data_IF_452853582388
#
_entry.id   IF_452853582388
#
_cell.length_a   1.000
_cell.length_b   1.000
_cell.length_c   1.000
_cell.angle_alpha   90.00
_cell.angle_beta   90.00
_cell.angle_gamma   90.00
#
_symmetry.space_group_name_H-M   'P 1'
#
loop_
_entity.id
_entity.type
_entity.pdbx_description
1 polymer ?
#
# COMPACT_ATOMS: atom_id res chain seq x y z
N UNK A 1 1.01 -50.78 1.45
CA UNK A 1 1.72 -49.40 1.39
C UNK A 1 2.03 -49.43 0.19
N UNK A 2 1.40 -48.00 -0.45
CA UNK A 2 1.34 -47.33 -1.52
C UNK A 2 0.98 -45.80 -1.80
N UNK A 3 -0.29 -45.99 -1.22
CA UNK A 3 -1.35 -44.75 -1.06
C UNK A 3 -1.05 -43.43 -0.42
N UNK A 4 -0.28 -43.64 0.83
CA UNK A 4 0.21 -42.64 1.38
C UNK A 4 1.35 -41.89 1.02
N UNK A 5 2.17 -42.55 0.33
CA UNK A 5 3.49 -42.00 -0.38
C UNK A 5 3.03 -41.33 -1.78
N UNK A 6 2.05 -41.34 -2.15
CA UNK A 6 1.49 -40.63 -3.17
C UNK A 6 0.59 -39.47 -3.35
N UNK A 7 0.40 -39.47 -1.82
CA UNK A 7 -0.51 -38.60 -1.13
C UNK A 7 0.48 -37.43 -0.35
N UNK A 8 1.50 -37.98 -0.10
CA UNK A 8 2.31 -36.68 0.34
C UNK A 8 3.00 -35.68 -0.75
N UNK A 9 3.28 -36.74 -2.01
CA UNK A 9 3.58 -36.06 -3.10
C UNK A 9 2.84 -34.82 -4.18
N UNK A 10 1.78 -34.92 -3.47
CA UNK A 10 0.62 -33.91 -4.16
C UNK A 10 0.56 -32.67 -2.81
N UNK A 11 0.31 -32.86 -2.08
CA UNK A 11 0.61 -32.23 -0.44
C UNK A 11 1.62 -31.07 -0.66
N UNK A 12 2.67 -31.57 -0.55
CA UNK A 12 4.43 -30.87 -0.52
C UNK A 12 4.46 -29.68 -1.68
N UNK A 13 3.73 -29.56 -2.89
CA UNK A 13 3.78 -28.52 -3.56
C UNK A 13 2.90 -27.45 -3.68
N UNK A 14 1.75 -27.58 -2.77
CA UNK A 14 0.80 -27.09 -2.26
C UNK A 14 1.49 -25.84 -1.25
N UNK A 15 2.50 -26.51 -0.81
CA UNK A 15 2.51 -25.60 1.08
C UNK A 15 3.82 -24.84 0.30
N UNK A 16 4.51 -25.36 -0.45
CA UNK A 16 5.59 -24.46 -1.43
C UNK A 16 4.70 -23.51 -2.72
N UNK A 17 3.71 -23.29 -2.78
CA UNK A 17 3.13 -22.90 -3.47
C UNK A 17 2.20 -21.71 -2.37
N UNK A 18 2.05 -21.27 -1.52
CA UNK A 18 1.56 -20.59 -0.27
C UNK A 18 2.42 -19.31 -0.62
N UNK A 19 1.45 -18.48 -0.94
CA UNK A 19 1.45 -16.89 -0.91
C UNK A 19 2.51 -16.28 0.44
N UNK A 20 3.40 -16.72 0.26
CA UNK A 20 4.19 -15.99 0.92
C UNK A 20 4.62 -14.44 0.14
N UNK A 21 3.13 -13.70 0.97
CA UNK A 21 3.02 -12.35 0.63
C UNK A 21 3.89 -12.12 2.32
N UNK A 22 4.94 -11.96 1.85
CA UNK A 22 5.83 -11.04 3.03
C UNK A 22 5.22 -9.85 3.32
N UNK A 23 4.95 -9.81 5.13
CA UNK A 23 3.83 -8.61 5.65
C UNK A 23 5.12 -7.82 5.14
N UNK A 24 5.23 -7.25 4.02
CA UNK A 24 5.87 -5.56 4.17
C UNK A 24 5.54 -5.24 5.60
N UNK A 25 6.95 -4.73 6.92
CA UNK A 25 6.49 -4.77 7.72
C UNK A 25 5.87 -3.09 7.49
N UNK A 26 4.22 -3.04 7.90
CA UNK A 26 3.75 -1.73 7.87
C UNK A 26 4.26 -0.89 8.17
N UNK A 27 5.05 0.52 7.33
CA UNK A 27 5.43 1.55 7.86
C UNK A 27 4.75 2.15 8.59
N UNK A 28 5.11 2.83 10.14
CA UNK A 28 4.11 3.65 10.65
C UNK A 28 2.91 4.49 10.60
N UNK A 29 3.35 5.01 9.43
CA UNK A 29 2.03 5.86 8.50
C UNK A 29 1.13 5.19 8.05
N UNK A 30 1.22 3.43 7.49
CA UNK A 30 0.25 2.84 7.19
C UNK A 30 -0.61 2.19 8.33
N UNK A 31 0.11 1.96 9.48
CA UNK A 31 -0.77 2.06 10.55
C UNK A 31 -1.47 3.03 11.11
N UNK A 32 -1.25 4.64 10.97
CA UNK A 32 -2.09 5.45 11.54
C UNK A 32 -3.16 6.10 10.47
N UNK A 33 -3.20 5.76 8.51
CA UNK A 33 -3.61 5.31 7.67
C UNK A 33 -5.14 4.47 8.19
N UNK A 34 -4.31 3.47 9.00
CA UNK A 34 -5.23 1.84 9.02
C UNK A 34 -6.17 2.34 10.18
N UNK A 35 -5.71 3.11 10.95
CA UNK A 35 -6.40 3.38 12.12
C UNK A 35 -7.78 4.06 12.21
N UNK A 36 -7.80 4.67 10.54
CA UNK A 36 -9.14 5.73 10.47
C UNK A 36 -10.19 4.86 9.77
N UNK A 37 -11.39 4.63 10.32
CA UNK A 37 -12.73 3.89 9.90
C UNK A 37 -12.81 4.02 8.18
N UNK A 38 -12.90 3.07 7.57
CA UNK A 38 -13.78 3.41 6.44
C UNK A 38 -14.74 3.64 6.52
N UNK A 39 -15.04 4.61 5.14
CA UNK A 39 -16.25 5.40 4.88
C UNK A 39 -18.02 4.44 4.48
N UNK A 40 -18.68 4.40 5.71
CA UNK A 40 -20.20 3.47 4.99
C UNK A 40 -21.17 4.15 3.81
N UNK A 41 -20.69 5.54 4.05
CA UNK A 41 -21.81 6.47 3.23
C UNK A 41 -21.04 6.83 1.91
N UNK A 42 -21.58 7.27 0.99
CA UNK A 42 -21.06 7.84 0.15
C UNK A 42 -20.42 9.40 0.48
N UNK A 43 -21.46 10.39 1.40
CA UNK A 43 -21.54 11.22 1.47
C UNK A 43 -19.24 11.98 2.35
N UNK A 44 -19.72 10.74 3.44
CA UNK A 44 -18.35 10.15 3.81
C UNK A 44 -17.18 9.88 3.52
N UNK A 45 -17.24 8.87 2.33
CA UNK A 45 -16.19 8.69 1.54
C UNK A 45 -15.56 9.96 0.77
N UNK A 46 -16.55 10.85 0.25
CA UNK A 46 -16.60 12.07 -0.31
C UNK A 46 -15.30 12.76 0.11
N UNK A 47 -15.76 13.24 1.63
CA UNK A 47 -14.97 13.96 2.38
C UNK A 47 -13.64 13.42 2.78
N UNK A 48 -13.43 12.32 3.22
CA UNK A 48 -12.42 11.76 3.51
C UNK A 48 -11.48 11.45 2.41
N UNK A 49 -12.19 11.17 0.80
CA UNK A 49 -11.43 11.64 0.12
C UNK A 49 -10.56 12.63 -0.38
N UNK A 50 -11.19 13.68 -0.27
CA UNK A 50 -11.06 15.25 -0.01
C UNK A 50 -9.90 15.15 0.76
N UNK A 51 -10.06 15.12 1.85
CA UNK A 51 -8.67 14.75 3.10
C UNK A 51 -7.61 14.55 2.80
N UNK A 52 -7.47 13.29 2.39
CA UNK A 52 -6.40 12.15 2.33
C UNK A 52 -5.78 12.79 0.55
N UNK A 53 -6.62 12.96 -0.20
CA UNK A 53 -5.56 14.42 -1.45
C UNK A 53 -5.76 15.10 -1.01
N UNK A 54 -5.57 16.24 0.26
CA UNK A 54 -4.78 17.36 0.20
C UNK A 54 -3.85 16.82 1.01
N UNK A 55 -3.82 15.62 1.74
CA UNK A 55 -3.15 14.92 2.26
C UNK A 55 -1.32 14.45 1.71
N UNK A 56 -1.98 13.85 0.51
CA UNK A 56 -1.62 13.43 -0.58
C UNK A 56 -0.39 14.72 -1.56
N UNK A 57 -0.70 15.93 -1.84
CA UNK A 57 -0.50 16.58 -2.60
C UNK A 57 0.14 17.39 -1.44
N UNK A 58 0.16 17.93 -0.08
CA UNK A 58 1.26 17.64 0.53
C UNK A 58 2.56 16.74 0.73
N UNK A 59 2.34 15.99 0.67
CA UNK A 59 2.91 14.69 0.85
C UNK A 59 3.91 14.61 -1.00
N UNK A 60 3.25 14.70 -1.67
CA UNK A 60 3.93 14.45 -2.68
C UNK A 60 5.02 16.32 -2.82
N UNK A 61 4.76 16.89 -2.24
CA UNK A 61 5.39 18.16 -2.22
C UNK A 61 6.53 17.75 -1.38
N UNK A 62 6.71 17.39 -0.41
CA UNK A 62 7.82 16.96 0.95
C UNK A 62 8.70 15.96 -0.28
N UNK A 63 8.53 15.19 -0.16
CA UNK A 63 8.44 13.49 -1.16
C UNK A 63 9.48 14.70 -2.18
N UNK A 64 9.39 15.52 -3.31
CA UNK A 64 9.70 16.29 -4.21
C UNK A 64 11.47 16.75 -3.78
N UNK A 65 11.24 18.00 -2.84
CA UNK A 65 11.74 18.91 -1.77
C UNK A 65 13.14 17.64 -1.20
N UNK A 66 12.52 16.49 -0.48
CA UNK A 66 13.70 15.14 -0.56
C UNK A 66 14.19 14.85 -1.53
N UNK A 67 13.69 14.60 -2.57
CA UNK A 67 14.41 14.10 -3.90
C UNK A 67 15.28 15.10 -4.61
N UNK A 68 15.43 16.44 -4.54
CA UNK A 68 15.73 17.68 -5.21
C UNK A 68 17.17 17.27 -4.24
N UNK A 69 16.63 17.55 -3.12
CA UNK A 69 17.56 17.65 -1.81
C UNK A 69 18.86 16.11 -1.73
N UNK A 70 18.39 15.28 -1.92
CA UNK A 70 19.02 14.01 -2.13
C UNK A 70 20.00 13.84 -3.60
N UNK A 71 18.97 14.06 -4.42
CA UNK A 71 19.46 13.77 -5.73
C UNK A 71 20.73 14.94 -5.75
N UNK A 72 21.07 15.98 -5.14
CA UNK A 72 21.88 16.91 -4.92
C UNK A 72 23.27 15.81 -4.28
N UNK A 73 22.74 15.68 -3.15
CA UNK A 73 24.08 14.73 -2.70
C UNK A 73 24.40 13.05 -3.33
N UNK A 74 23.69 13.43 -4.25
CA UNK A 74 24.15 11.53 -5.08
C UNK A 74 23.33 10.51 -4.83
N UNK A 75 22.47 10.18 -3.50
CA UNK A 75 21.75 9.38 -3.37
C UNK A 75 20.68 8.99 -3.73
N UNK A 76 19.89 8.03 -4.31
CA UNK A 76 19.37 7.75 -5.21
C UNK A 76 18.10 6.85 -4.34
N UNK A 77 18.33 6.35 -3.81
CA UNK A 77 16.85 5.83 -3.25
C UNK A 77 16.53 6.36 -2.62
N UNK A 78 14.79 6.56 -2.62
CA UNK A 78 13.84 7.30 -1.84
C UNK A 78 13.09 6.46 -1.89
N UNK A 79 12.87 5.27 -0.60
CA UNK A 79 11.87 4.77 -0.39
C UNK A 79 10.01 5.71 0.06
N UNK A 80 9.71 6.17 -0.75
CA UNK A 80 8.34 6.73 -0.10
C UNK A 80 6.97 6.60 0.33
N UNK A 81 7.15 6.02 1.49
CA UNK A 81 6.52 4.48 2.11
C UNK A 81 4.92 5.11 2.37
N UNK A 82 4.93 6.61 3.04
CA UNK A 82 4.03 7.21 3.26
C UNK A 82 3.22 7.82 2.12
N UNK A 83 3.70 8.34 0.97
CA UNK A 83 2.91 8.99 -0.02
C UNK A 83 2.37 7.47 -0.97
N UNK A 84 2.66 6.09 -0.55
CA UNK A 84 2.37 4.90 -1.14
C UNK A 84 1.27 4.67 -0.27
N UNK A 85 1.15 4.59 0.51
CA UNK A 85 -0.21 4.33 1.69
C UNK A 85 -1.01 5.30 2.04
N UNK A 86 -0.74 6.96 1.45
CA UNK A 86 -1.91 7.61 1.36
C UNK A 86 -2.63 7.27 -0.48
N UNK A 87 -1.82 6.81 -1.23
CA UNK A 87 -2.19 6.36 -2.53
C UNK A 87 -3.15 5.03 -2.54
N UNK A 88 -2.62 4.06 -1.72
CA UNK A 88 -3.29 2.76 -1.45
C UNK A 88 -4.58 2.82 -0.86
N UNK A 89 -4.88 3.71 0.21
CA UNK A 89 -5.97 4.11 0.95
C UNK A 89 -7.32 4.92 0.34
N UNK A 90 -6.58 5.37 -0.91
CA UNK A 90 -7.48 6.37 -1.69
C UNK A 90 -8.06 5.57 -2.85
N UNK A 91 -7.30 4.51 -3.12
CA UNK A 91 -7.62 3.64 -4.25
C UNK A 91 -8.73 2.67 -3.20
N UNK A 92 -8.22 2.18 -1.82
CA UNK A 92 -9.66 1.28 -1.35
C UNK A 92 -11.13 2.60 -1.19
N UNK A 93 -10.93 3.49 -0.85
CA UNK A 93 -12.10 4.23 -1.39
C UNK A 93 -12.37 4.78 -2.24
N UNK A 94 -11.81 4.42 -3.52
CA UNK A 94 -12.39 4.31 -4.78
C UNK A 94 -12.65 6.08 -5.70
N UNK A 95 -11.85 7.06 -4.66
CA UNK A 95 -11.48 8.31 -4.88
C UNK A 95 -11.38 8.74 -6.30
N UNK A 96 -12.05 9.64 -7.05
CA UNK A 96 -11.38 10.19 -8.29
C UNK A 96 -10.22 10.17 -8.22
N UNK A 97 -9.47 10.04 -9.41
CA UNK A 97 -8.05 10.04 -10.21
C UNK A 97 -7.27 9.65 -9.52
N UNK A 98 -7.57 8.39 -8.81
CA UNK A 98 -6.67 7.19 -8.16
C UNK A 98 -6.85 6.36 -8.36
N UNK A 99 -7.85 5.96 -9.37
CA UNK A 99 -8.45 4.18 -9.84
C UNK A 99 -7.37 3.25 -10.45
N UNK A 100 -7.65 2.19 -10.51
CA UNK A 100 -6.82 1.64 -12.13
C UNK A 100 -6.79 2.19 -13.04
N UNK A 101 -7.22 3.23 -13.66
CA UNK A 101 -7.67 4.19 -14.84
C UNK A 101 -7.20 5.24 -14.55
N UNK A 102 -6.41 5.68 -13.85
CA UNK A 102 -6.22 7.19 -13.72
C UNK A 102 -4.36 7.11 -14.20
#
# INVERSE_FOLDING_TARGET
MNALRIAALLVAPLILSGCFSTPKEKTEYEKQIDGVPMPITEAERLEQCRTFKLAADRQQAEDFVQYALRSKMGASDSEYTKTQAIRHRLRAMKCLGYGWFS
#
